data_IF_835108998150
#
_entry.id   IF_835108998150
#
_cell.length_a   1.000
_cell.length_b   1.000
_cell.length_c   1.000
_cell.angle_alpha   90.00
_cell.angle_beta   90.00
_cell.angle_gamma   90.00
#
_symmetry.space_group_name_H-M   'P 1'
#
loop_
_entity.id
_entity.type
_entity.pdbx_description
1 polymer ?
#
# COMPACT_ATOMS: atom_id res chain seq x y z
N UNK A 1 -4.42 14.56 6.16
CA UNK A 1 -3.93 13.03 5.73
C UNK A 1 -3.85 13.02 4.18
N UNK A 2 -2.45 12.31 3.92
CA UNK A 2 -2.36 12.09 2.46
C UNK A 2 -3.08 11.24 1.80
N UNK A 3 -3.25 11.36 0.91
CA UNK A 3 -4.42 11.44 -0.27
C UNK A 3 -3.97 9.63 -0.86
N UNK A 4 -2.56 9.79 -1.10
CA UNK A 4 -1.94 8.72 -1.66
C UNK A 4 -0.49 8.34 -0.51
N UNK A 5 -1.19 6.66 -0.31
CA UNK A 5 -0.43 5.83 1.02
C UNK A 5 0.01 4.92 0.35
N UNK A 6 1.38 4.30 0.47
CA UNK A 6 2.27 3.55 0.29
C UNK A 6 2.33 2.54 1.44
N UNK A 7 2.20 1.48 1.34
CA UNK A 7 2.64 0.68 2.62
C UNK A 7 3.40 -0.77 2.02
N UNK A 8 4.53 -0.85 3.22
CA UNK A 8 4.92 -1.86 2.68
C UNK A 8 6.93 -1.72 3.04
N UNK A 9 7.20 -2.63 3.04
CA UNK A 9 8.52 -2.98 3.28
C UNK A 9 9.27 -2.06 2.33
N UNK A 10 10.91 -0.89 3.03
CA UNK A 10 11.16 -0.17 1.81
C UNK A 10 12.95 -0.27 2.48
N UNK A 11 13.28 -1.14 2.82
CA UNK A 11 14.92 -2.27 3.03
C UNK A 11 14.92 -1.75 4.53
N UNK A 12 14.46 -1.73 4.92
CA UNK A 12 13.68 -1.79 6.29
C UNK A 12 13.22 -2.78 7.09
N UNK A 13 13.32 -3.57 7.92
CA UNK A 13 12.71 -5.00 8.57
C UNK A 13 11.23 -4.60 9.13
N UNK A 14 10.36 -5.30 8.31
CA UNK A 14 8.70 -4.82 8.53
C UNK A 14 8.52 -3.73 7.86
N UNK A 15 6.73 -3.49 7.78
CA UNK A 15 6.31 -2.83 6.99
C UNK A 15 5.66 -1.40 7.96
N UNK A 16 6.06 -0.53 6.59
CA UNK A 16 5.78 1.22 7.00
C UNK A 16 4.75 1.84 6.22
N UNK A 17 4.16 2.94 6.50
CA UNK A 17 3.60 3.42 6.16
C UNK A 17 4.16 4.91 5.40
N UNK A 18 4.01 5.21 4.27
CA UNK A 18 4.49 6.18 3.81
C UNK A 18 3.55 7.15 2.87
N UNK A 19 3.40 8.79 3.26
CA UNK A 19 2.50 9.59 2.64
C UNK A 19 3.20 9.98 1.10
N UNK A 20 2.91 9.86 -0.66
CA UNK A 20 3.34 9.92 -1.47
C UNK A 20 3.08 11.27 -1.89
N UNK A 21 1.93 11.90 -1.20
CA UNK A 21 1.22 13.08 -2.13
C UNK A 21 1.71 13.97 -0.66
N UNK A 22 2.14 13.77 0.53
CA UNK A 22 2.47 14.42 2.05
C UNK A 22 3.09 13.68 2.34
N UNK A 23 3.84 13.99 3.66
CA UNK A 23 4.98 13.45 5.06
C UNK A 23 3.04 13.08 5.70
N UNK A 24 3.17 11.87 6.23
CA UNK A 24 2.12 11.26 7.45
C UNK A 24 2.40 12.58 8.66
N UNK A 25 1.26 12.83 9.43
CA UNK A 25 1.52 13.37 10.48
C UNK A 25 1.92 11.66 11.47
N UNK A 26 2.11 11.93 12.84
CA UNK A 26 2.44 10.68 14.16
C UNK A 26 1.34 9.61 14.20
N UNK A 27 -0.10 10.40 14.22
CA UNK A 27 -1.43 10.17 14.32
C UNK A 27 -1.94 9.07 13.02
N UNK A 28 -1.52 9.72 11.92
CA UNK A 28 -1.68 9.25 10.45
C UNK A 28 -0.93 8.09 9.94
N UNK A 29 0.59 8.22 10.64
CA UNK A 29 1.50 6.88 10.76
C UNK A 29 0.54 5.61 11.04
N UNK A 30 -0.01 5.93 12.80
CA UNK A 30 -0.17 4.82 13.44
C UNK A 30 -1.42 4.57 13.12
N UNK A 31 -2.56 4.86 12.27
CA UNK A 31 -3.48 4.47 11.62
C UNK A 31 -3.38 3.39 10.24
N UNK A 32 -2.27 3.77 10.01
CA UNK A 32 -1.93 3.00 8.57
C UNK A 32 -0.55 1.68 9.23
N UNK A 33 -0.62 1.63 10.52
CA UNK A 33 0.31 0.28 11.21
C UNK A 33 -1.14 -0.47 11.13
N UNK A 34 -1.94 -0.60 11.53
CA UNK A 34 -3.28 -1.33 11.50
C UNK A 34 -3.47 -2.67 10.33
N UNK A 35 -2.67 -1.96 8.73
CA UNK A 35 -2.72 -3.13 8.39
C UNK A 35 -1.44 -4.05 7.99
N UNK A 36 -0.68 -4.28 9.10
CA UNK A 36 0.07 -5.26 9.70
C UNK A 36 -0.31 -6.22 10.45
N UNK A 37 -1.45 -6.89 10.02
CA UNK A 37 -1.92 -7.71 10.71
C UNK A 37 -2.66 -9.24 10.05
N UNK A 38 -2.32 -9.86 10.40
CA UNK A 38 -2.72 -11.45 9.87
C UNK A 38 -3.92 -11.80 9.02
N UNK A 39 -4.83 -10.77 9.71
CA UNK A 39 -6.15 -10.97 8.67
C UNK A 39 -5.92 -10.32 7.36
N UNK A 40 -5.31 -9.06 7.33
CA UNK A 40 -4.85 -8.41 6.17
C UNK A 40 -3.82 -9.12 5.33
N UNK A 41 -2.91 -9.53 5.72
CA UNK A 41 -1.82 -10.24 5.44
C UNK A 41 -2.29 -11.46 4.51
N UNK A 42 -2.92 -11.66 4.77
CA UNK A 42 -3.92 -13.27 4.41
C UNK A 42 -4.91 -13.05 3.14
N UNK A 43 -5.27 -11.97 2.94
CA UNK A 43 -6.10 -11.09 1.91
C UNK A 43 -5.27 -11.16 1.18
N UNK A 44 -4.50 -10.10 1.60
CA UNK A 44 -3.68 -9.47 0.43
C UNK A 44 -2.81 -11.03 -0.55
N UNK A 45 -2.43 -11.83 0.60
CA UNK A 45 -1.83 -13.15 -0.53
C UNK A 45 -3.29 -13.95 -0.86
N UNK A 46 -4.25 -14.16 -0.57
CA UNK A 46 -4.83 -14.62 -1.62
C UNK A 46 -5.79 -14.24 -3.05
N UNK A 47 -6.13 -12.17 -2.50
CA UNK A 47 -6.48 -11.83 -3.54
C UNK A 47 -5.63 -10.63 -3.59
N UNK A 48 -5.10 -10.83 -4.79
CA UNK A 48 -3.74 -9.35 -4.52
C UNK A 48 -4.77 -8.65 -6.10
N UNK A 49 -3.85 -7.31 -6.13
CA UNK A 49 -4.70 -6.59 -7.04
C UNK A 49 -5.57 -5.09 -6.46
N UNK A 50 -6.55 -5.20 -7.17
CA UNK A 50 -7.18 -3.73 -7.17
C UNK A 50 -8.54 -4.36 -6.14
N UNK A 51 -8.09 -3.38 -4.87
CA UNK A 51 -10.05 -3.58 -4.19
C UNK A 51 -10.28 -2.50 -3.57
N UNK A 52 -12.12 -2.18 -3.06
CA UNK A 52 -12.45 -0.80 -2.45
C UNK A 52 -12.39 -1.64 -0.90
N UNK A 53 -12.11 -0.43 -0.37
CA UNK A 53 -11.83 -0.57 0.92
C UNK A 53 -12.08 0.47 1.99
N UNK A 54 -12.88 0.53 3.06
CA UNK A 54 -13.21 1.99 3.88
C UNK A 54 -11.61 1.53 4.95
N UNK A 55 -11.42 2.75 5.19
CA UNK A 55 -10.29 2.52 6.24
C UNK A 55 -10.37 3.78 7.03
N UNK A 56 -10.98 3.90 8.62
CA UNK A 56 -11.07 4.99 9.82
C UNK A 56 -12.42 5.57 9.35
N UNK A 57 -13.16 5.20 8.05
CA UNK A 57 -14.68 6.55 7.85
C UNK A 57 -14.50 6.65 6.47
N UNK A 58 -13.33 7.02 5.92
CA UNK A 58 -12.79 7.22 4.18
C UNK A 58 -13.21 5.66 3.23
N UNK A 59 -13.17 6.53 2.47
CA UNK A 59 -13.03 5.42 1.00
C UNK A 59 -11.88 5.28 0.39
N UNK A 60 -10.80 3.92 0.17
CA UNK A 60 -9.78 3.94 -0.71
C UNK A 60 -9.88 3.25 -1.59
N UNK A 61 -9.34 3.21 -2.86
CA UNK A 61 -9.28 2.17 -3.83
C UNK A 61 -7.43 1.62 -2.84
N UNK A 62 -7.29 0.29 -3.11
CA UNK A 62 -5.91 -0.28 -3.04
C UNK A 62 -5.60 -1.33 -3.99
N UNK A 63 -4.46 -0.82 -4.13
CA UNK A 63 -4.06 -1.89 -5.02
C UNK A 63 -2.58 -2.84 -4.22
N UNK A 64 -2.52 -4.15 -4.29
CA UNK A 64 -1.88 -4.83 -3.06
C UNK A 64 -0.80 -6.11 -4.05
N UNK A 65 0.09 -6.41 -3.58
CA UNK A 65 1.39 -7.44 -3.91
C UNK A 65 1.25 -8.47 -2.63
N UNK A 66 1.46 -9.51 -2.65
CA UNK A 66 2.09 -10.41 -1.86
C UNK A 66 3.77 -10.48 -1.63
N UNK A 67 4.43 -9.68 -2.00
CA UNK A 67 5.62 -9.71 -1.90
C UNK A 67 5.94 -8.14 -1.91
N UNK A 68 7.54 -8.02 -1.07
CA UNK A 68 8.35 -7.00 -1.09
C UNK A 68 9.41 -7.36 -1.74
N UNK A 69 9.94 -6.34 -2.78
CA UNK A 69 10.99 -6.14 -3.66
C UNK A 69 12.46 -6.62 -2.57
N UNK A 70 12.41 -5.96 -1.53
CA UNK A 70 13.57 -6.02 -0.59
C UNK A 70 13.74 -6.61 0.63
N UNK A 71 12.44 -7.62 0.69
CA UNK A 71 12.49 -8.55 1.80
C UNK A 71 12.11 -10.09 0.60
N UNK A 72 11.91 -11.11 1.90
CA UNK A 72 11.85 -12.66 1.42
C UNK A 72 11.20 -13.21 2.55
N UNK A 73 10.31 -12.45 3.70
CA UNK A 73 9.67 -13.11 4.75
C UNK A 73 8.21 -13.77 4.06
N UNK A 74 8.04 -14.59 4.72
CA UNK A 74 6.38 -15.13 4.92
C UNK A 74 5.48 -14.10 5.62
N UNK A 75 4.63 -13.69 4.65
CA UNK A 75 3.93 -12.19 4.96
C UNK A 75 3.82 -11.24 4.33
N UNK A 76 5.22 -10.70 3.63
CA UNK A 76 5.53 -9.54 3.03
C UNK A 76 4.52 -9.17 1.56
N UNK A 77 4.45 -8.14 1.86
CA UNK A 77 2.92 -7.47 0.93
C UNK A 77 3.31 -5.89 0.89
N UNK A 78 3.00 -5.11 -0.46
CA UNK A 78 3.69 -4.06 -0.44
C UNK A 78 2.13 -3.71 -1.07
N UNK A 79 1.48 -2.69 -0.47
CA UNK A 79 -0.02 -1.85 -0.78
C UNK A 79 0.40 -0.56 -1.36
N UNK A 80 -0.70 0.22 -2.22
CA UNK A 80 -1.04 1.29 -2.29
C UNK A 80 -2.26 1.59 -2.16
N UNK A 81 -2.60 2.79 -1.51
CA UNK A 81 -4.08 3.81 -0.54
C UNK A 81 -4.25 4.69 -1.82
N UNK A 82 -5.06 4.68 -2.30
CA UNK A 82 -5.66 6.16 -2.71
C UNK A 82 -7.20 6.34 -2.66
N UNK A 83 -6.85 7.60 -2.00
CA UNK A 83 -8.15 8.20 -1.66
C UNK A 83 -9.50 7.99 -2.37
N UNK A 84 -10.53 7.62 -2.79
CA UNK A 84 -11.61 7.58 -3.36
C UNK A 84 -11.88 6.19 -4.11
N UNK A 85 -12.81 6.14 -5.01
CA UNK A 85 -12.72 4.82 -6.21
C UNK A 85 -12.46 5.21 -7.57
N UNK A 86 -11.10 4.49 -7.72
CA UNK A 86 -10.37 4.40 -8.77
C UNK A 86 -10.09 3.33 -9.60
N UNK A 87 -9.91 2.76 -10.79
CA UNK A 87 -9.91 1.73 -11.83
C UNK A 87 -8.77 1.31 -11.35
N UNK A 88 -8.86 0.34 -11.27
CA UNK A 88 -7.57 -0.92 -11.69
C UNK A 88 -6.15 0.04 -12.79
N UNK A 89 -6.37 0.42 -13.44
CA UNK A 89 -5.74 1.17 -14.63
C UNK A 89 -5.01 2.25 -14.40
N UNK A 90 -6.75 3.27 -13.66
CA UNK A 90 -5.65 4.43 -12.65
C UNK A 90 -4.64 4.39 -12.39
N UNK A 91 -4.95 3.37 -10.45
CA UNK A 91 -3.54 3.43 -9.62
C UNK A 91 -2.42 2.66 -10.63
N UNK A 92 -2.33 1.78 -11.32
CA UNK A 92 -1.69 1.16 -11.96
C UNK A 92 -0.24 2.11 -12.44
N UNK A 93 -1.39 3.15 -13.51
CA UNK A 93 -0.89 4.19 -14.28
C UNK A 93 0.00 5.13 -13.03
N UNK A 94 -0.50 5.39 -12.02
CA UNK A 94 -0.20 5.80 -10.99
C UNK A 94 1.16 5.41 -10.27
N UNK A 95 1.37 4.17 -9.89
CA UNK A 95 2.33 3.63 -9.43
C UNK A 95 3.54 3.38 -10.47
N UNK A 96 2.85 3.14 -11.85
CA UNK A 96 4.18 3.52 -13.00
C UNK A 96 4.53 4.96 -13.04
N UNK A 97 3.95 5.79 -13.00
CA UNK A 97 4.39 7.14 -13.01
C UNK A 97 5.18 7.83 -12.08
N UNK A 98 5.24 7.25 -10.55
CA UNK A 98 5.95 7.71 -9.54
C UNK A 98 7.42 6.61 -9.32
N UNK A 99 8.24 7.10 -9.48
CA UNK A 99 9.81 6.25 -9.36
C UNK A 99 9.99 5.31 -8.26
N UNK A 100 9.51 5.69 -7.38
CA UNK A 100 9.49 5.33 -5.93
C UNK A 100 8.22 3.64 -5.73
N UNK A 101 6.92 4.00 -6.31
CA UNK A 101 6.03 2.97 -6.40
C UNK A 101 6.46 2.07 -7.15
N UNK A 102 6.92 2.44 -8.96
CA UNK A 102 6.78 1.43 -9.63
C UNK A 102 8.41 0.51 -9.62
N UNK A 103 9.10 1.03 -8.84
CA UNK A 103 10.21 0.36 -7.80
C UNK A 103 9.88 -0.79 -6.75
N UNK A 104 8.79 -0.54 -6.01
CA UNK A 104 8.61 -1.37 -4.77
C UNK A 104 6.98 -2.55 -5.37
N UNK A 105 6.56 -2.11 -6.59
CA UNK A 105 5.57 -2.67 -7.22
C UNK A 105 6.16 -3.54 -8.47
N UNK A 106 7.66 -3.33 -8.74
CA UNK A 106 8.49 -4.17 -9.44
C UNK A 106 7.22 -4.01 -10.74
N UNK A 107 7.03 -2.79 -11.05
CA UNK A 107 5.72 -2.65 -12.14
C UNK A 107 6.89 -1.50 -13.38
N UNK A 108 7.03 -2.11 -14.44
CA UNK A 108 7.60 -0.74 -15.30
C UNK A 108 6.71 -0.02 -16.21
#
# INVERSE_FOLDING_TARGET
MAEIIYFGTNGCSGHYPIGIDKTLTGAEYEIWCECDNETWINNIRKNPGRHVIKHHGEVYTNYGVPFSVDEDRVGDHTELFWKGIHTEEEIINLIKNDSFLSKQFNLK
#
